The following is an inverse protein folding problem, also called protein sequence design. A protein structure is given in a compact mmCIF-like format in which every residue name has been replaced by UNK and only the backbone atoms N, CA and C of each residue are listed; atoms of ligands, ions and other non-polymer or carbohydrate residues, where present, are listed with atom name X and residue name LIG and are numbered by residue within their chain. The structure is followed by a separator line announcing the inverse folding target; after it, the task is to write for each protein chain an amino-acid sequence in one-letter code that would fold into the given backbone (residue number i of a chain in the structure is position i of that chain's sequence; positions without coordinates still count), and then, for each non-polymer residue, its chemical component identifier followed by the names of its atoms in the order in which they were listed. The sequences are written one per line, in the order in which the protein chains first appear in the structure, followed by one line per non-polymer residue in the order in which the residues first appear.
data_IF_969031776300
#
_entry.id   IF_969031776300
#
_cell.length_a   1.000
_cell.length_b   1.000
_cell.length_c   1.000
_cell.angle_alpha   90.00
_cell.angle_beta   90.00
_cell.angle_gamma   90.00
#
_symmetry.space_group_name_H-M   'P 1'
#
loop_
_entity.id
_entity.type
_entity.pdbx_description
1 polymer ?
#
# COMPACT_ATOMS: atom_id res chain seq x y z
N UNK A 1 -26.83 30.29 -0.18
CA UNK A 1 -25.40 29.92 -0.03
C UNK A 1 -25.13 28.78 0.10
N UNK A 2 -24.01 28.32 -0.75
CA UNK A 2 -23.32 26.46 -0.09
C UNK A 2 -22.90 26.68 1.15
N UNK A 3 -22.95 25.76 1.93
CA UNK A 3 -22.52 25.18 2.92
C UNK A 3 -21.11 24.65 2.51
N UNK A 4 -19.91 24.66 2.75
CA UNK A 4 -19.15 23.66 2.83
C UNK A 4 -18.77 22.97 3.84
N UNK A 5 -18.68 21.54 3.68
CA UNK A 5 -18.31 20.82 4.68
C UNK A 5 -17.36 21.39 6.28
N UNK A 6 -17.49 20.88 6.97
CA UNK A 6 -17.13 20.75 7.69
C UNK A 6 -15.11 20.25 7.52
N UNK A 7 -13.98 21.41 7.70
CA UNK A 7 -12.82 20.59 7.11
C UNK A 7 -12.67 21.41 6.09
N UNK A 8 -13.70 22.14 5.00
CA UNK A 8 -13.66 22.30 3.82
C UNK A 8 -13.44 23.62 4.24
N UNK A 9 -12.25 24.53 4.19
CA UNK A 9 -12.10 26.07 4.46
C UNK A 9 -11.76 26.71 3.10
N UNK A 10 -12.27 26.78 1.64
CA UNK A 10 -11.45 26.79 0.70
C UNK A 10 -10.50 26.91 0.22
N UNK A 11 -9.33 25.50 0.89
CA UNK A 11 -8.51 25.42 0.40
C UNK A 11 -8.51 24.31 -0.79
N UNK A 12 -7.86 24.04 -1.35
CA UNK A 12 -8.57 23.47 -2.93
C UNK A 12 -7.32 22.10 -2.24
N UNK A 13 -8.54 20.84 -2.33
CA UNK A 13 -7.94 19.13 -2.17
C UNK A 13 -7.67 18.62 -3.29
N UNK A 14 -6.56 18.23 -3.07
CA UNK A 14 -6.26 16.90 -4.55
C UNK A 14 -7.01 15.39 -4.32
N UNK A 15 -7.59 14.69 -4.70
CA UNK A 15 -7.29 12.99 -4.55
C UNK A 15 -6.54 12.65 -5.42
N UNK A 16 -5.96 11.76 -4.42
CA UNK A 16 -4.98 10.34 -4.71
C UNK A 16 -5.37 9.40 -4.27
N UNK A 17 -5.83 8.63 -5.37
CA UNK A 17 -6.52 6.65 -5.44
C UNK A 17 -5.32 6.59 -6.05
N UNK A 18 -4.80 5.45 -5.53
CA UNK A 18 -4.48 4.35 -6.37
C UNK A 18 -4.97 2.72 -6.13
N UNK A 19 -4.41 2.27 -7.01
CA UNK A 19 -4.89 0.69 -6.87
C UNK A 19 -3.65 0.33 -7.34
N UNK A 20 -3.41 -1.04 -7.10
CA UNK A 20 -1.91 -2.01 -7.11
C UNK A 20 -2.15 -3.49 -7.12
N UNK A 21 -1.93 -3.46 -8.03
CA UNK A 21 -1.51 -5.75 -7.72
C UNK A 21 -0.41 -6.00 -7.79
N UNK A 22 -0.18 -7.34 -7.38
CA UNK A 22 1.44 -7.80 -7.15
C UNK A 22 1.22 -9.21 -6.95
N UNK A 23 1.50 -9.93 -8.13
CA UNK A 23 1.22 -11.54 -7.53
C UNK A 23 2.73 -11.74 -6.93
N UNK A 24 2.65 -12.69 -5.81
CA UNK A 24 3.96 -13.06 -5.13
C UNK A 24 3.72 -15.01 -4.74
N UNK A 25 4.83 -15.37 -5.33
CA UNK A 25 4.82 -16.76 -5.02
C UNK A 25 5.83 -17.18 -3.80
N UNK A 26 4.47 -17.36 -2.64
CA UNK A 26 5.22 -17.69 -1.60
C UNK A 26 3.89 -17.53 -0.42
N UNK A 27 3.82 -17.83 0.37
CA UNK A 27 2.84 -18.57 1.36
C UNK A 27 2.63 -16.87 2.43
N UNK A 28 1.16 -17.12 2.23
CA UNK A 28 0.19 -15.80 2.88
C UNK A 28 0.88 -15.16 4.13
N UNK A 29 1.49 -16.31 4.87
CA UNK A 29 1.87 -16.09 6.16
C UNK A 29 3.50 -15.55 6.13
N UNK A 30 4.03 -16.58 5.31
CA UNK A 30 5.47 -14.93 4.81
C UNK A 30 5.15 -13.80 4.68
N UNK A 31 4.28 -13.47 3.12
CA UNK A 31 3.68 -12.11 3.53
C UNK A 31 3.12 -11.08 4.27
N UNK A 32 2.34 -11.92 5.12
CA UNK A 32 1.76 -10.93 6.23
C UNK A 32 2.98 -10.62 6.91
N UNK A 33 3.67 -11.59 7.48
CA UNK A 33 4.68 -11.25 8.64
C UNK A 33 5.60 -10.32 7.92
N UNK A 34 6.21 -10.35 6.39
CA UNK A 34 6.79 -9.06 6.09
C UNK A 34 6.18 -7.75 6.30
N UNK A 35 4.81 -7.73 6.04
CA UNK A 35 4.11 -6.60 5.72
C UNK A 35 3.52 -6.48 7.21
N UNK A 36 3.86 -6.87 8.27
CA UNK A 36 2.90 -6.53 10.00
C UNK A 36 4.67 -5.62 10.00
N UNK A 37 5.76 -5.78 10.00
CA UNK A 37 6.29 -4.62 10.24
C UNK A 37 6.67 -3.23 10.10
N UNK A 38 5.94 -2.52 11.24
CA UNK A 38 6.22 -1.00 11.30
C UNK A 38 7.39 -0.18 10.40
N UNK A 39 8.75 -1.08 10.45
CA UNK A 39 9.93 -0.13 10.09
C UNK A 39 10.10 -0.42 8.70
N UNK A 40 8.85 -1.59 8.08
CA UNK A 40 9.03 -1.59 6.35
C UNK A 40 7.82 -0.74 6.19
N UNK A 41 7.06 -0.38 6.91
CA UNK A 41 5.84 0.62 6.09
C UNK A 41 6.97 2.61 6.48
N UNK A 42 7.40 2.30 7.00
CA UNK A 42 8.30 3.66 7.37
C UNK A 42 9.31 3.48 6.35
N UNK A 43 9.98 2.46 5.83
CA UNK A 43 11.00 2.96 4.82
C UNK A 43 9.89 2.94 3.28
N UNK A 44 8.64 2.33 3.33
CA UNK A 44 8.00 2.49 2.08
C UNK A 44 7.75 3.67 1.82
N UNK A 45 7.04 4.13 2.98
CA UNK A 45 6.33 5.48 2.63
C UNK A 45 6.44 6.72 4.20
N UNK A 46 7.98 6.84 3.66
CA UNK A 46 9.27 7.68 4.78
C UNK A 46 7.86 9.03 5.52
N UNK A 47 7.30 9.57 3.90
CA UNK A 47 6.83 10.91 4.40
C UNK A 47 5.32 11.00 4.80
N UNK A 48 4.59 9.81 5.16
CA UNK A 48 3.23 9.41 5.62
C UNK A 48 3.40 8.87 6.61
N UNK A 49 2.23 9.15 8.02
CA UNK A 49 2.50 9.29 9.21
C UNK A 49 1.36 7.60 8.82
N UNK A 50 1.41 6.33 9.34
CA UNK A 50 0.17 5.16 9.36
C UNK A 50 -0.11 4.65 10.69
N UNK A 51 -1.15 4.68 11.01
CA UNK A 51 -2.06 4.15 11.73
C UNK A 51 -2.81 3.24 11.87
N UNK A 52 -2.56 2.12 12.00
CA UNK A 52 -3.23 1.05 11.86
C UNK A 52 -4.47 1.39 12.67
N UNK A 53 -5.45 0.84 11.69
CA UNK A 53 -7.19 1.13 12.22
C UNK A 53 -7.80 -0.37 12.42
N UNK A 54 -6.81 -1.69 11.29
CA UNK A 54 -8.04 -2.49 11.57
C UNK A 54 -6.59 -3.46 10.93
N UNK A 55 -6.69 -4.52 11.99
CA UNK A 55 -5.75 -5.65 11.53
C UNK A 55 -5.90 -6.68 11.47
N UNK A 56 -6.19 -7.37 9.95
CA UNK A 56 -6.88 -8.25 9.26
C UNK A 56 -6.09 -9.44 9.88
N UNK A 57 -5.25 -9.69 10.41
CA UNK A 57 -4.00 -10.70 10.17
C UNK A 57 -3.49 -11.43 8.67
N UNK A 58 -3.83 -11.97 8.67
CA UNK A 58 -3.17 -13.54 7.20
C UNK A 58 -4.10 -12.00 5.87
N UNK A 59 -5.21 -11.91 6.38
CA UNK A 59 -6.07 -11.10 5.32
C UNK A 59 -5.42 -9.82 4.61
N UNK A 60 -4.70 -9.27 5.59
CA UNK A 60 -3.75 -7.88 5.36
C UNK A 60 -4.45 -6.70 6.45
N UNK A 61 -3.94 -5.29 6.58
CA UNK A 61 -3.85 -4.74 7.15
C UNK A 61 -4.83 -3.49 6.56
N UNK A 62 -5.00 -2.57 7.27
CA UNK A 62 -6.00 -0.87 7.23
C UNK A 62 -4.79 0.20 8.28
N UNK A 63 -4.50 1.21 7.36
CA UNK A 63 -3.96 2.05 8.14
C UNK A 63 -5.15 3.80 7.50
N UNK A 64 -5.06 4.20 8.96
CA UNK A 64 -5.27 5.63 8.39
C UNK A 64 -4.12 6.00 8.03
N UNK A 65 -4.20 7.64 7.61
CA UNK A 65 -2.60 8.01 6.44
C UNK A 65 -2.75 9.67 7.03
N UNK A 66 -1.69 9.98 7.42
CA UNK A 66 -2.11 11.85 7.52
C UNK A 66 -0.30 11.98 7.44
N UNK A 67 0.00 13.38 7.15
CA UNK A 67 1.42 13.79 6.96
C UNK A 67 1.21 13.98 5.52
N UNK A 68 1.91 14.46 4.61
CA UNK A 68 2.18 14.58 3.61
C UNK A 68 0.72 14.82 2.55
N UNK A 69 0.14 13.34 2.73
CA UNK A 69 -1.58 12.65 2.36
C UNK A 69 -2.19 12.74 3.87
N UNK A 70 -3.30 12.86 3.16
CA UNK A 70 -4.64 12.35 4.19
C UNK A 70 -5.30 11.40 3.89
N UNK A 71 -6.16 10.20 4.51
CA UNK A 71 -6.68 9.80 3.75
C UNK A 71 -6.66 8.10 4.91
N UNK A 72 -6.03 7.14 3.84
CA UNK A 72 -6.54 6.04 4.53
C UNK A 72 -5.77 4.89 3.57
N UNK A 73 -5.25 4.11 3.82
CA UNK A 73 -4.72 2.84 2.89
C UNK A 73 -4.84 1.24 3.09
N UNK A 74 -4.72 0.37 2.55
CA UNK A 74 -4.96 -1.05 2.96
C UNK A 74 -4.15 -1.58 2.14
N UNK A 75 -3.50 -2.50 2.36
CA UNK A 75 -2.93 -3.96 1.78
C UNK A 75 -4.12 -5.13 2.32
N UNK A 76 -4.47 -6.03 1.13
CA UNK A 76 -5.01 -6.87 1.11
C UNK A 76 -4.61 -8.23 0.32
N UNK A 77 -4.23 -8.85 1.46
CA UNK A 77 -3.46 -10.55 0.26
C UNK A 77 -4.71 -11.86 0.35
N UNK A 78 -4.99 -11.73 -1.07
CA UNK A 78 -5.75 -12.61 -1.54
C UNK A 78 -4.78 -13.74 -2.00
N UNK A 79 -5.03 -14.89 -1.51
CA UNK A 79 -4.70 -16.44 -1.89
C UNK A 79 -4.99 -16.66 -3.49
N UNK A 80 -3.71 -16.79 -4.31
CA UNK A 80 -3.99 -17.62 -5.85
C UNK A 80 -3.30 -18.40 -6.12
N UNK A 81 -3.46 -19.33 -6.67
CA UNK A 81 -2.79 -20.67 -7.04
C UNK A 81 -2.06 -20.43 -6.00
N UNK A 82 -0.37 -20.90 -6.41
CA UNK A 82 0.78 -21.17 -5.48
C UNK A 82 1.63 -19.82 -4.87
N UNK A 83 0.43 -18.98 -5.02
CA UNK A 83 0.98 -17.60 -4.08
C UNK A 83 -0.30 -16.57 -3.57
N UNK A 84 0.28 -15.54 -3.64
CA UNK A 84 -0.82 -14.45 -2.80
C UNK A 84 -0.58 -13.46 -3.79
N UNK A 85 -1.91 -12.64 -3.95
CA UNK A 85 -2.49 -11.64 -4.51
C UNK A 85 -2.01 -10.08 -3.54
N UNK A 86 -1.10 -9.04 -3.79
CA UNK A 86 -1.04 -8.27 -2.97
C UNK A 86 -1.32 -7.10 -3.33
N UNK A 87 -2.88 -6.32 -2.93
CA UNK A 87 -3.84 -5.64 -3.43
C UNK A 87 -2.77 -4.23 -2.59
N UNK A 88 -2.89 -3.16 -3.15
CA UNK A 88 -2.71 -2.17 -1.99
C UNK A 88 -3.45 -1.06 -2.56
N UNK A 89 -4.27 -0.52 -1.71
CA UNK A 89 -5.45 1.01 -1.92
C UNK A 89 -5.18 1.96 -1.48
N UNK A 90 -4.68 3.04 -1.91
CA UNK A 90 -4.08 3.99 -1.36
C UNK A 90 -5.81 5.43 -1.70
N UNK A 91 -5.77 5.83 -1.02
CA UNK A 91 -7.68 6.63 -0.94
C UNK A 91 -7.07 7.94 0.28
N UNK A 92 -6.86 9.13 -0.51
CA UNK A 92 -6.04 10.39 0.06
C UNK A 92 -6.13 11.19 -0.29
N UNK A 93 -6.09 12.57 0.36
CA UNK A 93 -6.04 14.22 -0.47
C UNK A 93 -4.96 14.33 -0.04
N UNK A 94 -4.40 15.75 -0.90
CA UNK A 94 -3.81 16.64 -0.80
C UNK A 94 -3.79 17.91 -0.34
N UNK A 95 -3.47 18.96 0.44
CA UNK A 95 -4.20 19.97 1.27
C UNK A 95 -3.10 20.87 0.20
N UNK A 96 -2.51 20.63 -0.35
CA UNK A 96 -1.85 21.58 -1.33
C UNK A 96 -2.13 21.51 -2.50
N UNK A 97 -1.79 22.63 -3.32
CA UNK A 97 -2.43 22.81 -4.73
C UNK A 97 -0.93 22.56 -5.73
N UNK A 98 -1.48 20.98 -5.94
CA UNK A 98 -0.14 19.76 -6.38
C UNK A 98 -1.46 19.20 -7.50
N UNK A 99 -0.17 18.98 -8.57
CA UNK A 99 -0.59 17.84 -9.72
C UNK A 99 -0.83 16.67 -8.93
N UNK A 100 -1.89 15.83 -9.15
CA UNK A 100 -2.83 14.89 -8.84
C UNK A 100 -2.02 13.85 -9.17
N UNK A 101 -1.85 13.91 -10.80
CA UNK A 101 -1.14 13.09 -11.34
C UNK A 101 0.21 12.48 -11.01
N UNK A 102 0.78 13.87 -11.10
CA UNK A 102 1.75 13.63 -10.61
C UNK A 102 2.51 12.70 -9.59
N UNK A 103 2.05 13.55 -8.19
CA UNK A 103 1.77 12.88 -6.61
C UNK A 103 1.54 11.40 -6.44
N UNK A 104 0.49 11.16 -7.82
CA UNK A 104 0.13 9.91 -7.76
C UNK A 104 0.99 8.43 -8.36
N UNK A 105 1.63 9.06 -9.54
CA UNK A 105 2.77 8.38 -10.43
C UNK A 105 3.95 8.02 -9.21
N UNK A 106 4.45 9.39 -8.36
CA UNK A 106 5.31 9.35 -7.61
C UNK A 106 4.64 8.17 -6.64
N UNK A 107 3.70 7.92 -5.87
CA UNK A 107 3.47 6.48 -4.81
C UNK A 107 3.67 5.31 -5.46
N UNK A 108 2.37 5.37 -6.61
CA UNK A 108 2.69 4.15 -7.40
C UNK A 108 3.64 3.46 -7.82
N UNK A 109 5.24 4.47 -8.47
CA UNK A 109 6.25 4.05 -8.53
C UNK A 109 7.11 3.57 -7.73
N UNK A 110 7.06 3.86 -6.32
CA UNK A 110 7.74 3.48 -4.76
C UNK A 110 6.73 2.76 -4.13
N UNK A 111 5.52 2.13 -4.61
CA UNK A 111 4.83 1.47 -3.70
C UNK A 111 5.72 0.05 -4.98
N UNK A 112 5.80 0.21 -6.18
CA UNK A 112 5.85 -0.54 -6.65
C UNK A 112 7.54 -1.26 -6.95
N UNK A 113 8.06 -0.51 -6.69
CA UNK A 113 9.48 -0.62 -6.59
C UNK A 113 9.80 -1.64 -4.82
N UNK A 114 9.20 -1.45 -3.80
CA UNK A 114 9.00 -1.83 -2.87
C UNK A 114 8.57 -2.92 -2.95
N UNK A 115 7.69 -3.22 -3.36
CA UNK A 115 6.38 -4.33 -3.47
C UNK A 115 6.94 -5.32 -4.38
N UNK A 116 7.95 -5.28 -5.45
CA UNK A 116 8.55 -6.25 -6.18
C UNK A 116 10.30 -6.35 -5.32
N UNK A 117 10.53 -5.67 -4.92
CA UNK A 117 11.70 -5.84 -3.97
C UNK A 117 11.37 -7.33 -3.07
N UNK A 118 9.87 -6.68 -2.24
CA UNK A 118 9.53 -7.68 -1.31
C UNK A 118 9.01 -9.07 -2.03
N UNK A 119 8.81 -9.10 -3.37
CA UNK A 119 8.76 -10.33 -3.90
C UNK A 119 9.28 -11.30 -4.82
N UNK A 120 11.12 -10.45 -5.00
CA UNK A 120 12.25 -11.13 -5.04
C UNK A 120 12.97 -11.69 -4.11
N UNK A 121 12.64 -10.79 -2.56
CA UNK A 121 13.25 -11.59 -1.51
C UNK A 121 12.38 -12.57 -1.15
N UNK A 122 11.15 -12.94 -1.34
CA UNK A 122 10.07 -13.88 -0.77
C UNK A 122 10.29 -14.95 -2.30
N UNK A 123 10.77 -15.14 -3.37
CA UNK A 123 10.77 -16.26 -4.37
C UNK A 123 12.33 -16.30 -4.87
N UNK A 124 13.11 -15.49 -3.66
CA UNK A 124 14.60 -16.04 -4.04
C UNK A 124 14.81 -16.79 -4.28
N UNK A 125 15.58 -17.77 -4.91
CA UNK A 125 15.94 -19.18 -5.05
C UNK A 125 15.44 -20.24 -5.97
N UNK A 126 14.13 -19.87 -6.38
CA UNK A 126 12.60 -20.08 -6.99
C UNK A 126 13.16 -19.85 -8.56
N UNK A 127 13.01 -20.85 -9.53
CA UNK A 127 13.32 -21.24 -10.91
C UNK A 127 11.80 -20.79 -11.33
N UNK A 128 11.90 -20.16 -12.53
CA UNK A 128 10.60 -19.64 -13.32
C UNK A 128 9.81 -20.90 -13.72
N UNK A 129 8.53 -20.68 -13.14
CA UNK A 129 7.46 -21.85 -13.79
C UNK A 129 7.70 -22.78 -12.83
N UNK A 130 8.38 -22.95 -11.74
CA UNK A 130 8.68 -23.81 -10.52
C UNK A 130 7.28 -23.49 -9.44
N UNK A 131 6.55 -24.44 -8.91
CA UNK A 131 5.87 -23.84 -7.31
C UNK A 131 7.21 -23.41 -6.57
N UNK A 132 6.01 -22.76 -5.31
CA UNK A 132 6.91 -21.79 -4.14
C UNK A 132 8.03 -22.96 -3.49
N UNK A 133 8.71 -22.15 -3.13
CA UNK A 133 9.70 -22.90 -2.01
C UNK A 133 8.96 -23.14 -0.57
N UNK A 134 9.15 -24.34 -0.04
CA UNK A 134 8.42 -24.65 1.07
C UNK A 134 9.88 -23.82 1.66
N UNK A 135 9.34 -23.20 3.21
CA UNK A 135 10.28 -23.04 4.36
C UNK A 135 9.79 -23.93 5.32
#
# INVERSE_FOLDING_TARGET
MQIRPEGDDGVPEVSVDIIDETFVVAGREQVAERLADPDRWQAWWPDLLLLVTLDRGLDGIVWSVSGTLTGTAEIWLEPWHDGVIVHWFLRARSGELADATRIRRAYSKAFKRHVTALKDELERGRLAGLPRRET
#
